data_IF_888007303899
#
_entry.id   IF_888007303899
#
_cell.length_a   1.000
_cell.length_b   1.000
_cell.length_c   1.000
_cell.angle_alpha   90.00
_cell.angle_beta   90.00
_cell.angle_gamma   90.00
#
_symmetry.space_group_name_H-M   'P 1'
#
loop_
_entity.id
_entity.type
_entity.pdbx_description
1 polymer ?
#
# COMPACT_ATOMS: atom_id res chain seq x y z
N UNK A 1 14.48 -42.52 -47.46
CA UNK A 1 13.67 -41.43 -46.77
C UNK A 1 13.31 -41.66 -45.23
N UNK A 2 13.98 -41.67 -44.64
CA UNK A 2 13.49 -42.44 -43.17
C UNK A 2 14.67 -42.41 -41.70
N UNK A 3 15.11 -40.97 -41.68
CA UNK A 3 16.06 -40.33 -41.04
C UNK A 3 15.84 -39.07 -40.14
N UNK A 4 14.92 -38.28 -40.36
CA UNK A 4 14.16 -37.22 -39.69
C UNK A 4 13.06 -37.82 -38.42
N UNK A 5 13.13 -39.00 -38.60
CA UNK A 5 11.77 -39.03 -37.26
C UNK A 5 11.60 -39.48 -35.74
N UNK A 6 13.61 -38.97 -35.70
CA UNK A 6 13.85 -39.69 -34.28
C UNK A 6 14.15 -38.72 -33.52
N UNK A 7 14.15 -37.20 -33.79
CA UNK A 7 14.71 -35.94 -33.09
C UNK A 7 13.39 -35.73 -32.40
N UNK A 8 12.17 -35.80 -33.08
CA UNK A 8 10.95 -34.74 -32.62
C UNK A 8 10.80 -34.71 -31.31
N UNK A 9 10.18 -35.97 -30.94
CA UNK A 9 9.89 -36.40 -29.53
C UNK A 9 10.93 -36.02 -28.48
N UNK A 10 12.36 -35.62 -28.35
CA UNK A 10 13.29 -35.28 -27.83
C UNK A 10 13.58 -33.66 -27.56
N UNK A 11 13.42 -33.34 -28.99
CA UNK A 11 12.79 -31.78 -28.97
C UNK A 11 11.24 -31.40 -28.15
N UNK A 12 10.40 -31.93 -28.20
CA UNK A 12 9.31 -31.08 -27.70
C UNK A 12 9.31 -31.44 -26.21
N UNK A 13 9.75 -33.08 -25.54
CA UNK A 13 10.41 -32.76 -24.60
C UNK A 13 10.92 -31.89 -23.48
N UNK A 14 11.96 -31.33 -24.18
CA UNK A 14 12.74 -29.98 -23.91
C UNK A 14 12.49 -28.66 -23.97
N UNK A 15 11.30 -28.63 -25.00
CA UNK A 15 11.07 -27.28 -25.08
C UNK A 15 9.73 -26.91 -24.33
N UNK A 16 9.19 -28.46 -23.57
CA UNK A 16 7.99 -28.32 -22.45
C UNK A 16 8.81 -28.05 -21.33
N UNK A 17 9.67 -28.70 -20.92
CA UNK A 17 10.76 -28.10 -19.62
C UNK A 17 10.94 -26.62 -19.36
N UNK A 18 11.55 -26.47 -20.64
CA UNK A 18 11.89 -24.53 -20.75
C UNK A 18 10.54 -23.97 -20.47
N UNK A 19 9.07 -23.95 -21.05
CA UNK A 19 8.49 -23.13 -20.77
C UNK A 19 7.61 -23.34 -19.16
N UNK A 20 7.89 -24.62 -18.52
CA UNK A 20 7.24 -24.70 -17.75
C UNK A 20 8.16 -23.71 -16.56
N UNK A 21 9.50 -23.67 -16.35
CA UNK A 21 10.89 -23.37 -15.58
C UNK A 21 10.14 -21.54 -15.62
N UNK A 22 10.22 -20.86 -16.91
CA UNK A 22 10.03 -19.54 -17.62
C UNK A 22 8.34 -19.30 -16.40
N UNK A 23 7.65 -20.14 -16.20
CA UNK A 23 6.39 -19.59 -15.42
C UNK A 23 7.21 -19.10 -13.77
N UNK A 24 7.63 -19.47 -13.61
CA UNK A 24 8.12 -19.71 -12.19
C UNK A 24 9.34 -18.16 -11.76
N UNK A 25 9.11 -17.18 -13.02
CA UNK A 25 9.71 -15.99 -12.91
C UNK A 25 9.26 -15.06 -12.26
N UNK A 26 8.99 -15.07 -11.32
CA UNK A 26 8.40 -13.53 -10.34
C UNK A 26 8.02 -14.35 -8.75
N UNK A 27 8.95 -14.73 -7.94
CA UNK A 27 8.79 -15.79 -6.89
C UNK A 27 8.09 -14.66 -5.70
N UNK A 28 7.91 -13.23 -5.78
CA UNK A 28 7.38 -12.46 -5.12
C UNK A 28 6.65 -11.46 -5.82
N UNK A 29 5.95 -10.72 -6.25
CA UNK A 29 4.87 -9.71 -6.74
C UNK A 29 5.53 -8.50 -6.05
N UNK A 30 6.10 -7.31 -6.93
CA UNK A 30 5.91 -5.97 -6.27
C UNK A 30 4.40 -5.42 -6.01
N UNK A 31 4.40 -5.39 -4.22
CA UNK A 31 3.69 -4.28 -3.60
C UNK A 31 3.64 -3.11 -3.74
N UNK A 32 2.49 -2.00 -4.57
CA UNK A 32 2.54 -0.52 -4.46
C UNK A 32 0.93 -0.47 -4.26
N UNK A 33 1.21 0.49 -2.98
CA UNK A 33 0.05 1.27 -2.40
C UNK A 33 0.10 2.55 -2.76
N UNK A 34 -1.35 2.74 -3.42
CA UNK A 34 -1.36 4.55 -3.63
C UNK A 34 -2.38 4.81 -2.47
N UNK A 35 -2.34 5.90 -1.83
CA UNK A 35 -2.94 5.82 -0.47
C UNK A 35 -3.59 7.59 -0.53
N UNK A 36 -4.51 7.99 -0.89
CA UNK A 36 -5.34 8.97 -1.21
C UNK A 36 -5.86 9.47 0.42
N UNK A 37 -5.53 11.19 0.16
CA UNK A 37 -5.91 11.65 1.93
C UNK A 37 -7.38 12.53 1.37
N UNK A 38 -8.46 12.57 2.17
CA UNK A 38 -10.01 13.06 2.17
C UNK A 38 -10.10 12.70 0.65
N UNK A 39 -10.08 11.65 -0.25
CA UNK A 39 -10.66 11.94 -1.42
C UNK A 39 -12.06 10.92 -1.39
N UNK A 40 -12.92 11.70 -1.54
CA UNK A 40 -14.26 10.85 -1.62
C UNK A 40 -14.45 9.88 -3.46
N UNK A 41 -15.14 9.40 -3.08
CA UNK A 41 -15.84 8.24 -4.07
C UNK A 41 -15.72 8.56 -5.21
N UNK A 42 -16.60 10.16 -5.49
CA UNK A 42 -17.16 10.78 -6.12
C UNK A 42 -15.87 11.57 -7.48
N UNK A 43 -14.95 11.75 -6.32
CA UNK A 43 -14.18 12.59 -6.73
C UNK A 43 -13.03 11.63 -7.87
N UNK A 44 -13.18 10.62 -8.03
CA UNK A 44 -12.56 9.43 -9.06
C UNK A 44 -13.88 9.17 -10.36
N UNK A 45 -13.25 9.97 -11.52
CA UNK A 45 -14.36 10.03 -12.63
C UNK A 45 -14.50 8.55 -12.99
N UNK A 46 -13.60 7.27 -12.50
CA UNK A 46 -14.32 6.07 -12.55
C UNK A 46 -15.48 5.54 -12.10
N UNK A 47 -16.08 6.56 -10.86
CA UNK A 47 -17.10 6.10 -9.86
C UNK A 47 -18.11 7.05 -10.30
N UNK A 48 -17.78 8.25 -10.30
CA UNK A 48 -18.49 9.42 -11.06
C UNK A 48 -19.17 9.63 -12.52
N UNK A 49 -18.34 8.43 -13.17
CA UNK A 49 -18.66 8.86 -14.74
C UNK A 49 -18.13 10.65 -15.15
N UNK A 50 -17.18 10.76 -14.64
CA UNK A 50 -16.79 12.34 -14.74
C UNK A 50 -18.24 13.76 -14.23
N UNK A 51 -18.89 13.09 -13.51
CA UNK A 51 -19.96 14.25 -13.19
C UNK A 51 -19.29 15.20 -12.93
N UNK A 52 -19.87 16.41 -13.07
CA UNK A 52 -19.38 17.87 -12.94
C UNK A 52 -17.97 17.95 -13.23
N UNK A 53 -17.53 17.46 -14.42
CA UNK A 53 -16.51 17.75 -15.83
C UNK A 53 -14.93 17.24 -15.05
N UNK A 54 -14.54 16.69 -13.96
CA UNK A 54 -13.37 16.33 -13.18
C UNK A 54 -13.04 14.99 -14.38
N UNK A 55 -12.19 14.32 -14.37
CA UNK A 55 -11.74 13.44 -14.86
C UNK A 55 -9.96 13.16 -14.58
N UNK A 56 -10.14 12.03 -13.92
CA UNK A 56 -8.91 10.89 -13.60
C UNK A 56 -8.09 9.98 -14.49
N UNK A 57 -7.97 10.55 -15.46
CA UNK A 57 -7.17 9.51 -16.89
C UNK A 57 -6.27 8.45 -16.09
N UNK A 58 -5.64 8.41 -15.48
CA UNK A 58 -4.66 7.55 -14.92
C UNK A 58 -5.33 6.61 -13.95
N UNK A 59 -5.92 7.12 -12.89
CA UNK A 59 -6.31 6.48 -12.00
C UNK A 59 -7.70 5.48 -12.72
N UNK A 60 -8.53 5.76 -13.58
CA UNK A 60 -9.70 5.53 -14.45
C UNK A 60 -9.03 4.38 -15.41
N UNK A 61 -7.48 4.21 -16.03
CA UNK A 61 -6.69 3.39 -16.77
C UNK A 61 -6.59 2.11 -15.41
N UNK A 62 -6.67 2.22 -14.52
CA UNK A 62 -6.22 1.55 -13.35
C UNK A 62 -7.41 0.56 -13.12
N UNK A 63 -8.47 1.21 -12.95
CA UNK A 63 -9.85 0.62 -12.33
C UNK A 63 -10.50 0.19 -13.73
N UNK A 64 -10.08 -0.01 -15.09
CA UNK A 64 -10.37 -0.04 -16.24
C UNK A 64 -9.49 -1.43 -16.67
N UNK A 65 -8.34 -1.40 -16.49
CA UNK A 65 -7.43 -2.91 -16.73
C UNK A 65 -7.27 -3.21 -15.44
N UNK A 66 -7.76 -3.03 -14.45
CA UNK A 66 -7.99 -4.28 -13.19
C UNK A 66 -8.97 -4.40 -12.38
N UNK A 67 -9.61 -3.96 -11.47
CA UNK A 67 -10.82 -4.21 -10.98
C UNK A 67 -11.21 -2.45 -10.45
N UNK A 68 -12.31 -2.62 -10.08
CA UNK A 68 -13.28 -1.61 -9.16
C UNK A 68 -14.04 -2.23 -8.58
N UNK A 69 -14.07 -1.48 -7.17
CA UNK A 69 -14.83 -2.45 -6.09
C UNK A 69 -16.22 -1.32 -5.77
N UNK A 70 -17.15 -1.98 -6.03
CA UNK A 70 -18.01 -1.30 -5.84
C UNK A 70 -18.37 -0.65 -4.17
N UNK A 71 -18.26 -1.74 -3.29
CA UNK A 71 -18.27 -1.68 -1.93
C UNK A 71 -17.06 -1.79 -1.48
N UNK A 72 -16.74 -1.00 -0.56
CA UNK A 72 -15.13 -0.56 0.12
C UNK A 72 -15.67 0.01 1.31
N UNK A 73 -14.73 -0.18 2.26
CA UNK A 73 -15.42 0.68 3.76
C UNK A 73 -13.86 0.69 4.28
N UNK A 74 -13.65 2.28 4.93
CA UNK A 74 -12.94 3.05 5.54
C UNK A 74 -12.91 3.75 7.08
N UNK A 75 -11.85 3.85 7.63
CA UNK A 75 -12.58 4.70 9.15
C UNK A 75 -12.78 5.61 8.66
N UNK A 76 -13.53 6.86 9.51
CA UNK A 76 -13.99 8.29 9.53
C UNK A 76 -12.51 8.83 9.88
N UNK A 77 -11.55 8.81 9.98
CA UNK A 77 -10.27 9.54 10.53
C UNK A 77 -8.78 9.33 9.64
N UNK A 78 -8.40 10.03 9.46
CA UNK A 78 -6.95 9.93 9.22
C UNK A 78 -6.06 8.85 9.72
N UNK A 79 -6.09 9.11 10.99
CA UNK A 79 -4.90 8.33 11.79
C UNK A 79 -5.53 6.97 12.48
N UNK A 80 -6.90 6.74 12.20
CA UNK A 80 -8.01 5.15 12.00
C UNK A 80 -7.69 4.62 10.75
N UNK A 81 -8.14 5.51 10.10
CA UNK A 81 -7.92 4.86 8.43
C UNK A 81 -6.04 4.01 7.97
N UNK A 82 -5.56 4.89 8.43
CA UNK A 82 -3.74 4.37 8.73
C UNK A 82 -3.69 3.25 9.15
N UNK A 83 -4.18 3.86 10.41
CA UNK A 83 -3.70 2.30 11.56
C UNK A 83 -4.41 1.06 11.42
N UNK A 84 -5.52 1.33 10.43
CA UNK A 84 -6.52 0.15 10.55
C UNK A 84 -5.99 -0.37 9.03
N UNK A 85 -5.46 -0.13 8.29
CA UNK A 85 -4.98 -0.50 7.34
C UNK A 85 -3.28 -1.01 7.46
N UNK A 86 -2.54 -0.26 7.87
CA UNK A 86 -0.95 -0.37 8.29
C UNK A 86 -0.89 -2.01 8.91
N UNK A 87 -2.13 -2.19 10.29
CA UNK A 87 -2.15 -3.07 10.93
C UNK A 87 -2.93 -4.68 10.24
N UNK A 88 -4.40 -4.20 9.93
CA UNK A 88 -4.76 -5.00 9.68
C UNK A 88 -5.75 -5.07 10.90
N UNK A 89 -5.87 -4.46 11.97
CA UNK A 89 -6.86 -4.06 13.09
C UNK A 89 -7.58 -3.04 13.20
N UNK A 90 -8.73 -3.21 14.01
CA UNK A 90 -9.50 -2.27 14.26
C UNK A 90 -8.73 -1.31 15.30
N UNK A 91 -8.90 0.24 15.36
CA UNK A 91 -8.45 1.27 16.02
C UNK A 91 -8.39 1.35 17.04
N UNK A 92 -9.46 0.62 17.47
CA UNK A 92 -9.73 -0.29 18.99
C UNK A 92 -8.92 -0.67 19.94
N UNK A 93 -8.16 -1.59 18.70
CA UNK A 93 -7.13 -2.26 19.56
C UNK A 93 -5.84 -1.30 19.63
N UNK A 94 -5.12 -0.68 18.72
CA UNK A 94 -4.26 0.25 18.77
C UNK A 94 -4.46 1.35 19.13
N UNK A 95 -5.51 1.54 19.61
CA UNK A 95 -5.75 3.05 20.11
C UNK A 95 -5.84 4.37 19.74
N UNK A 96 -5.56 4.12 17.99
CA UNK A 96 -4.80 5.37 17.31
C UNK A 96 -6.60 5.58 16.60
N UNK A 97 -7.40 6.21 17.42
CA UNK A 97 -8.86 6.37 16.88
C UNK A 97 -8.95 7.83 16.67
N UNK A 98 -8.52 8.55 16.74
CA UNK A 98 -8.39 10.16 16.89
C UNK A 98 -7.25 10.55 16.28
N UNK A 99 -7.18 11.86 15.88
CA UNK A 99 -5.56 12.30 15.20
C UNK A 99 -5.13 13.08 16.52
N UNK A 100 -3.77 12.85 16.56
CA UNK A 100 -3.02 13.40 18.05
C UNK A 100 -2.96 14.65 17.60
N UNK A 101 -2.06 15.39 18.87
CA UNK A 101 -1.62 16.41 18.36
C UNK A 101 -0.08 16.20 18.77
N UNK A 102 0.81 17.04 17.68
CA UNK A 102 2.14 17.57 17.83
C UNK A 102 2.68 17.03 19.17
N UNK A 103 4.01 16.35 19.47
CA UNK A 103 4.37 15.64 20.41
C UNK A 103 3.77 14.84 21.24
N UNK A 104 2.17 14.48 21.23
CA UNK A 104 1.31 13.53 21.66
C UNK A 104 2.42 12.52 22.13
N UNK A 105 2.20 11.89 23.35
CA UNK A 105 2.83 10.25 23.10
C UNK A 105 1.97 8.97 23.20
N UNK A 106 0.90 9.34 22.09
CA UNK A 106 0.38 8.17 21.52
C UNK A 106 0.41 8.06 19.91
N UNK A 107 1.06 7.12 19.49
CA UNK A 107 1.26 6.31 18.49
C UNK A 107 1.14 4.97 18.29
N UNK A 108 2.09 4.54 16.73
CA UNK A 108 2.00 3.24 16.75
C UNK A 108 2.63 2.30 17.78
N UNK A 109 2.39 1.14 18.50
CA UNK A 109 2.96 0.11 19.35
C UNK A 109 4.31 -0.49 18.82
N UNK A 110 5.41 -0.89 19.32
CA UNK A 110 5.99 -2.11 19.07
C UNK A 110 5.33 -3.43 19.02
N UNK A 111 4.19 -3.64 19.99
CA UNK A 111 3.02 -4.54 20.01
C UNK A 111 2.48 -5.16 18.60
N UNK A 112 2.17 -3.54 17.84
CA UNK A 112 1.37 -3.84 16.86
C UNK A 112 1.79 -3.75 15.06
N UNK A 113 1.93 -5.73 15.15
CA UNK A 113 2.61 -5.40 13.78
C UNK A 113 2.36 -4.76 12.33
N UNK A 114 2.95 -4.21 11.93
CA UNK A 114 2.45 -3.63 10.96
C UNK A 114 2.58 -4.10 9.32
N UNK A 115 2.28 -4.39 8.27
CA UNK A 115 2.44 -4.85 7.04
C UNK A 115 3.48 -4.85 6.53
N UNK A 116 4.47 -3.31 6.72
CA UNK A 116 5.83 -3.25 6.72
C UNK A 116 7.11 -4.39 7.45
N UNK A 117 6.11 -4.47 8.64
CA UNK A 117 7.33 -5.40 9.26
C UNK A 117 6.84 -6.85 8.86
N UNK A 118 5.67 -6.92 8.60
CA UNK A 118 5.49 -8.39 7.69
C UNK A 118 5.97 -8.86 6.78
N UNK A 119 5.89 -8.13 6.28
CA UNK A 119 6.51 -8.34 4.28
C UNK A 119 7.94 -8.66 4.42
N UNK A 120 8.85 -7.25 5.68
CA UNK A 120 9.82 -7.48 5.43
C UNK A 120 10.91 -8.79 6.19
N UNK A 121 9.89 -9.49 6.90
CA UNK A 121 10.10 -10.78 7.17
C UNK A 121 10.04 -11.48 6.05
N UNK A 122 9.51 -11.44 4.79
CA UNK A 122 9.50 -12.26 3.46
C UNK A 122 10.75 -11.62 2.63
N UNK A 123 11.80 -10.84 3.09
CA UNK A 123 12.56 -10.40 2.66
C UNK A 123 11.79 -9.70 1.39
N UNK A 124 10.83 -8.44 1.89
CA UNK A 124 10.88 -7.32 0.94
C UNK A 124 11.69 -5.95 1.42
N UNK A 125 11.76 -5.14 0.09
CA UNK A 125 12.50 -4.06 0.23
C UNK A 125 11.16 -2.78 0.56
N UNK A 126 10.98 -2.01 1.51
CA UNK A 126 10.05 -1.53 2.08
C UNK A 126 10.13 -0.14 2.15
N UNK A 127 9.36 0.56 1.56
CA UNK A 127 9.48 2.38 1.81
C UNK A 127 8.26 2.58 2.11
N UNK A 128 7.95 4.11 2.40
CA UNK A 128 6.71 4.87 3.10
C UNK A 128 7.16 6.40 2.61
N UNK A 129 6.30 7.08 1.95
CA UNK A 129 6.38 7.85 0.76
C UNK A 129 5.29 9.22 1.23
N UNK A 130 5.40 10.70 1.83
CA UNK A 130 4.22 11.36 2.11
C UNK A 130 3.91 11.04 3.73
N UNK A 131 2.14 11.24 4.14
CA UNK A 131 2.11 11.29 4.85
C UNK A 131 1.97 10.12 5.43
N UNK A 132 2.31 9.93 7.05
CA UNK A 132 2.20 8.72 7.75
C UNK A 132 1.43 8.97 9.47
N UNK A 133 1.00 9.74 9.83
CA UNK A 133 -0.29 10.20 11.18
C UNK A 133 -0.55 8.83 11.67
N UNK A 134 0.51 8.47 12.30
CA UNK A 134 0.41 7.39 13.62
C UNK A 134 1.59 7.32 14.05
N UNK A 135 1.57 8.82 14.87
CA UNK A 135 2.14 9.31 15.91
C UNK A 135 3.64 10.24 15.35
N UNK A 136 3.86 11.11 16.76
CA UNK A 136 4.78 12.42 15.99
C UNK A 136 6.37 11.95 16.54
N UNK A 137 6.14 11.34 17.77
CA UNK A 137 7.83 10.95 18.45
C UNK A 137 8.46 9.91 17.65
N UNK A 138 9.92 10.06 17.63
CA UNK A 138 10.79 9.10 17.25
C UNK A 138 10.69 7.50 17.18
N UNK A 139 9.70 7.32 18.58
CA UNK A 139 9.43 6.24 18.11
C UNK A 139 8.32 5.15 17.66
N UNK A 140 7.57 6.41 16.83
CA UNK A 140 6.51 5.85 16.42
C UNK A 140 6.69 6.41 14.72
N UNK A 141 8.36 6.30 14.70
CA UNK A 141 8.68 6.66 13.37
C UNK A 141 8.54 5.64 12.14
N UNK A 142 8.33 5.81 10.71
CA UNK A 142 7.87 4.59 10.28
C UNK A 142 8.97 3.53 10.10
N UNK A 143 10.05 4.15 10.24
CA UNK A 143 11.55 3.40 9.89
C UNK A 143 11.28 2.48 11.23
N UNK A 144 10.90 2.45 12.27
CA UNK A 144 11.03 2.06 13.83
C UNK A 144 10.20 0.73 13.53
N UNK A 145 8.86 1.17 12.82
CA UNK A 145 7.86 -0.28 12.33
C UNK A 145 7.84 -0.41 11.17
N UNK A 146 8.89 -0.60 10.44
CA UNK A 146 9.37 -2.22 9.74
C UNK A 146 9.62 -1.51 7.88
N UNK A 147 9.49 -0.04 8.11
CA UNK A 147 9.95 0.30 6.62
C UNK A 147 11.66 0.65 6.86
N UNK A 148 12.07 0.40 5.59
CA UNK A 148 13.65 0.50 4.91
C UNK A 148 13.73 2.26 5.23
N UNK A 149 13.30 2.41 4.36
CA UNK A 149 13.11 4.09 3.85
C UNK A 149 11.74 4.68 4.33
N UNK A 150 11.44 6.30 4.61
CA UNK A 150 10.42 6.86 4.92
C UNK A 150 11.02 8.13 4.52
N UNK A 151 10.28 9.08 3.44
CA UNK A 151 10.43 10.08 3.39
C UNK A 151 9.10 10.61 3.36
N UNK A 152 8.82 12.22 3.90
CA UNK A 152 7.40 12.52 3.76
C UNK A 152 7.02 13.14 5.93
N UNK A 153 5.83 13.92 5.78
CA UNK A 153 5.37 14.44 6.84
C UNK A 153 4.92 13.71 8.14
N UNK A 154 4.70 13.89 9.18
CA UNK A 154 4.27 12.82 10.08
C UNK A 154 2.71 13.43 10.86
N UNK A 155 2.37 14.21 10.14
CA UNK A 155 0.97 15.11 10.89
C UNK A 155 0.14 15.74 9.99
N UNK A 156 -0.99 15.90 10.07
CA UNK A 156 -1.50 17.28 9.04
C UNK A 156 -0.95 18.12 8.86
N UNK A 157 -1.01 18.59 7.57
CA UNK A 157 0.00 20.28 7.48
C UNK A 157 -0.57 21.41 8.78
N UNK A 158 -1.86 21.45 8.79
CA UNK A 158 -2.54 22.66 9.89
C UNK A 158 -1.88 22.00 11.06
N UNK A 159 -1.72 20.63 11.44
CA UNK A 159 -1.36 20.53 12.92
C UNK A 159 0.41 20.03 13.23
N UNK A 160 1.04 20.50 11.82
CA UNK A 160 2.21 20.65 11.84
C UNK A 160 2.72 22.44 12.16
N UNK A 161 1.71 22.92 12.04
CA UNK A 161 1.92 24.05 12.06
C UNK A 161 1.64 25.36 13.63
N UNK A 162 0.63 24.33 14.56
CA UNK A 162 0.28 24.37 15.75
C UNK A 162 1.27 25.21 16.49
N UNK A 163 3.03 24.22 16.62
CA UNK A 163 3.60 24.91 17.55
C UNK A 163 4.26 26.44 16.89
N UNK A 164 4.14 26.80 15.69
CA UNK A 164 3.90 28.54 15.21
C UNK A 164 2.95 29.34 15.09
N UNK A 165 1.34 28.83 15.71
CA UNK A 165 0.35 29.64 16.02
C UNK A 165 0.64 30.35 17.07
N UNK A 166 0.68 31.79 16.91
CA UNK A 166 0.63 32.73 17.96
C UNK A 166 -0.05 32.81 19.34
#
# INVERSE_FOLDING_TARGET
MTRIKKWLPKLAFMATTVMAIAANAADKPNILVIFGDDIGQTNISAYSMGVVGYKTPNIDRIAHEGMLFTDYYAENSCTAGRSSFITGQSPLRTGLTKVGVPGAPIGIQKRDITLAQALKSQGYATGQFGKNHLGDRDEYLPTNHGFDEFFGNLYHLNAEEEPERP
#
